data_IF_605264073666
#
_entry.id   IF_605264073666
#
_cell.length_a   1.000
_cell.length_b   1.000
_cell.length_c   1.000
_cell.angle_alpha   90.00
_cell.angle_beta   90.00
_cell.angle_gamma   90.00
#
_symmetry.space_group_name_H-M   'P 1'
#
loop_
_entity.id
_entity.type
_entity.pdbx_description
1 polymer ?
#
# COMPACT_ATOMS: atom_id res chain seq x y z
N UNK A 1 14.14 16.15 -23.25
CA UNK A 1 13.25 16.48 -24.65
C UNK A 1 14.63 17.05 -25.41
N UNK A 2 15.59 17.86 -25.23
CA UNK A 2 16.67 18.26 -26.07
C UNK A 2 17.57 17.35 -26.55
N UNK A 3 17.98 16.50 -25.90
CA UNK A 3 18.33 15.08 -26.02
C UNK A 3 17.67 13.93 -26.83
N UNK A 4 16.42 13.94 -27.08
CA UNK A 4 15.50 13.14 -27.49
C UNK A 4 15.39 11.68 -26.90
N UNK A 5 15.05 11.85 -25.25
CA UNK A 5 15.39 10.74 -24.78
C UNK A 5 14.12 10.88 -24.15
N UNK A 6 12.95 11.20 -23.78
CA UNK A 6 11.34 11.03 -23.37
C UNK A 6 10.77 10.16 -22.99
N UNK A 7 10.95 8.76 -24.44
CA UNK A 7 10.82 7.16 -24.40
C UNK A 7 11.66 6.89 -23.03
N UNK A 8 12.48 7.19 -22.73
CA UNK A 8 13.19 6.37 -21.57
C UNK A 8 12.75 6.43 -20.25
N UNK A 9 11.38 7.32 -19.87
CA UNK A 9 10.67 7.75 -18.71
C UNK A 9 9.92 6.93 -19.29
N UNK A 10 9.26 5.95 -18.41
CA UNK A 10 7.80 5.00 -18.32
C UNK A 10 7.58 4.72 -17.19
N UNK A 11 7.90 5.17 -16.18
CA UNK A 11 7.37 4.60 -14.55
C UNK A 11 7.50 6.07 -14.14
N UNK A 12 6.17 6.06 -13.26
CA UNK A 12 5.88 7.34 -12.39
C UNK A 12 5.51 6.35 -11.47
N UNK A 13 6.57 6.45 -9.74
CA UNK A 13 6.69 6.20 -8.78
C UNK A 13 6.40 6.79 -7.68
N UNK A 14 5.57 5.96 -6.14
CA UNK A 14 5.21 6.96 -5.09
C UNK A 14 5.53 5.80 -3.80
N UNK A 15 6.26 6.45 -2.68
CA UNK A 15 5.91 5.28 -1.76
C UNK A 15 5.29 6.18 -0.52
N UNK A 16 4.14 5.56 -0.19
CA UNK A 16 3.41 6.61 0.89
C UNK A 16 4.19 5.58 2.71
N UNK A 17 5.02 4.92 2.48
CA UNK A 17 5.58 4.39 3.70
C UNK A 17 4.56 2.31 3.91
N UNK A 18 5.03 1.73 4.91
CA UNK A 18 4.78 0.60 5.80
C UNK A 18 3.72 0.86 6.05
N UNK A 19 2.86 -0.09 5.99
CA UNK A 19 1.51 -0.50 6.89
C UNK A 19 1.17 0.92 7.17
N UNK A 20 0.14 1.40 6.04
CA UNK A 20 -0.93 2.48 6.01
C UNK A 20 -1.95 2.16 6.94
N UNK A 21 -2.41 2.34 7.79
CA UNK A 21 -3.66 1.91 8.45
C UNK A 21 -4.79 2.47 7.71
N UNK A 22 -5.04 3.72 7.32
CA UNK A 22 -5.94 4.39 7.06
C UNK A 22 -6.69 4.09 5.58
N UNK A 23 -7.08 3.84 4.33
CA UNK A 23 -7.77 3.74 2.90
C UNK A 23 -7.19 5.37 2.56
N UNK A 24 -7.86 6.19 3.40
CA UNK A 24 -8.21 8.05 2.89
C UNK A 24 -6.81 7.98 2.42
N UNK A 25 -5.93 7.83 3.46
CA UNK A 25 -4.67 8.73 3.36
C UNK A 25 -3.70 7.88 2.08
N UNK A 26 -3.90 6.58 1.41
CA UNK A 26 -3.70 5.45 0.25
C UNK A 26 -4.80 6.52 -0.94
N UNK A 27 -5.84 6.46 -0.84
CA UNK A 27 -6.49 7.30 -1.73
C UNK A 27 -6.14 9.10 -1.86
N UNK A 28 -5.69 9.64 -0.83
CA UNK A 28 -5.32 10.58 -0.95
C UNK A 28 -3.88 10.80 -1.89
N UNK A 29 -2.88 9.88 -1.79
CA UNK A 29 -1.68 10.05 -2.18
C UNK A 29 -1.26 9.52 -3.34
N UNK A 30 -2.65 8.63 -3.94
CA UNK A 30 -3.09 7.94 -5.47
C UNK A 30 -3.62 8.61 -6.14
N UNK A 31 -4.58 9.70 -5.46
CA UNK A 31 -5.00 11.06 -6.40
C UNK A 31 -4.31 12.12 -6.58
N UNK A 32 -3.12 12.04 -6.13
CA UNK A 32 -2.43 13.24 -6.18
C UNK A 32 -1.13 13.07 -7.20
N UNK A 33 -0.73 11.97 -7.29
CA UNK A 33 0.21 11.05 -7.98
C UNK A 33 -0.95 10.80 -9.51
N UNK A 34 -2.03 10.51 -9.14
CA UNK A 34 -2.67 11.22 -11.17
C UNK A 34 -2.91 11.66 -11.29
N UNK A 35 -2.60 12.91 -10.97
CA UNK A 35 -2.64 14.52 -11.24
C UNK A 35 -1.12 14.71 -11.99
N UNK A 36 -0.26 14.14 -11.33
CA UNK A 36 1.18 14.11 -11.38
C UNK A 36 1.50 13.15 -13.45
N UNK A 37 0.88 11.74 -13.13
CA UNK A 37 0.60 11.56 -14.46
C UNK A 37 0.22 12.29 -15.50
N UNK A 38 -1.38 13.02 -15.44
CA UNK A 38 -1.91 13.56 -16.32
C UNK A 38 -1.05 14.58 -16.63
N UNK A 39 -0.20 15.15 -15.74
CA UNK A 39 0.37 16.46 -16.17
C UNK A 39 1.85 15.93 -17.19
N UNK A 40 2.76 14.86 -16.57
CA UNK A 40 3.41 14.53 -17.71
C UNK A 40 3.26 13.88 -18.92
N UNK A 41 2.43 13.40 -19.32
CA UNK A 41 1.12 12.88 -20.57
C UNK A 41 0.96 14.40 -20.99
N UNK A 42 0.50 15.33 -20.44
CA UNK A 42 0.65 16.00 -20.94
C UNK A 42 1.69 17.16 -21.63
N UNK A 43 2.78 16.91 -20.94
CA UNK A 43 4.30 16.86 -21.26
C UNK A 43 3.87 16.15 -22.65
N UNK A 44 3.80 15.35 -22.78
CA UNK A 44 4.15 14.64 -23.67
C UNK A 44 5.33 13.33 -23.50
N UNK A 45 5.65 13.08 -22.10
CA UNK A 45 6.24 11.49 -21.54
C UNK A 45 4.95 10.72 -21.57
N UNK A 46 5.24 9.69 -22.04
CA UNK A 46 4.78 7.91 -22.37
C UNK A 46 4.99 7.34 -20.95
N UNK A 47 4.02 7.76 -20.14
CA UNK A 47 4.34 6.95 -18.98
C UNK A 47 3.14 5.40 -19.06
N UNK A 48 3.76 4.69 -18.62
CA UNK A 48 3.27 3.47 -19.04
C UNK A 48 3.23 2.18 -18.00
N UNK A 49 3.98 2.74 -17.11
CA UNK A 49 3.49 1.94 -15.53
C UNK A 49 3.61 2.93 -15.05
N UNK A 50 2.36 2.95 -13.58
CA UNK A 50 1.99 3.36 -12.24
C UNK A 50 2.47 2.97 -10.79
N UNK A 51 3.41 3.01 -10.42
CA UNK A 51 3.98 2.34 -9.56
C UNK A 51 3.42 2.94 -7.64
N UNK A 52 2.47 2.19 -7.35
CA UNK A 52 2.11 2.76 -5.95
C UNK A 52 2.79 2.53 -4.73
N UNK A 53 3.73 1.62 -4.93
CA UNK A 53 5.03 1.25 -3.72
C UNK A 53 4.23 0.34 -2.97
N UNK A 54 4.51 0.42 -1.90
CA UNK A 54 3.96 -0.51 -0.67
C UNK A 54 3.20 0.01 0.23
N UNK A 55 2.61 -0.28 1.06
CA UNK A 55 1.73 0.38 2.17
C UNK A 55 0.62 -0.32 2.37
N UNK A 56 0.24 -1.19 1.23
CA UNK A 56 -0.52 -2.66 1.87
C UNK A 56 -0.65 -2.97 3.65
N UNK A 57 -1.21 -2.65 4.29
CA UNK A 57 -1.24 -3.04 5.64
C UNK A 57 -1.33 -4.27 6.17
N UNK A 58 -1.03 -5.08 7.10
CA UNK A 58 -1.36 -6.45 7.68
C UNK A 58 -2.15 -6.04 9.13
N UNK A 59 -3.41 -6.71 8.92
CA UNK A 59 -4.29 -6.77 10.59
C UNK A 59 -4.07 -7.49 11.86
N UNK A 60 -2.59 -7.42 12.19
CA UNK A 60 -2.36 -7.78 13.47
C UNK A 60 -2.91 -8.60 14.74
N UNK A 61 -4.21 -7.71 14.63
CA UNK A 61 -4.93 -7.84 15.79
C UNK A 61 -6.16 -8.27 15.58
N UNK A 62 -6.55 -8.38 14.47
CA UNK A 62 -7.55 -9.23 13.80
C UNK A 62 -8.74 -8.18 14.17
N UNK A 63 -8.56 -6.46 14.47
CA UNK A 63 -9.71 -5.88 14.99
C UNK A 63 -10.13 -5.00 13.60
N UNK A 64 -9.83 -4.61 12.84
CA UNK A 64 -9.99 -4.04 11.41
C UNK A 64 -9.81 -2.48 11.87
N UNK A 65 -9.23 -2.22 12.91
CA UNK A 65 -9.53 -0.64 13.39
C UNK A 65 -8.02 0.26 12.53
N UNK A 66 -8.38 1.82 12.62
CA UNK A 66 -7.39 2.48 12.64
C UNK A 66 -6.26 2.00 13.57
N UNK A 67 -5.36 1.62 13.50
CA UNK A 67 -4.40 1.18 14.52
C UNK A 67 -3.10 1.18 13.77
N UNK A 68 -1.87 1.29 14.72
CA UNK A 68 -0.13 1.02 14.00
C UNK A 68 -0.13 -0.80 13.87
N UNK A 69 -0.98 -1.60 14.33
CA UNK A 69 -0.85 -2.86 14.45
C UNK A 69 -1.92 -3.38 14.06
N UNK A 70 -3.10 -2.62 13.22
CA UNK A 70 -3.40 -2.79 12.21
C UNK A 70 -4.25 -2.09 10.96
N UNK A 71 -5.11 -2.22 10.46
CA UNK A 71 -5.43 -1.46 9.15
C UNK A 71 -7.21 -1.50 9.25
N UNK A 72 -7.80 -0.17 8.80
CA UNK A 72 -9.26 -0.31 8.37
C UNK A 72 -9.92 -0.44 7.43
N UNK A 73 -9.41 -1.75 6.44
CA UNK A 73 -9.84 -1.50 5.19
C UNK A 73 -9.60 -3.23 4.67
N UNK A 74 -10.05 -4.00 3.63
CA UNK A 74 -9.66 -4.75 3.15
C UNK A 74 -8.97 -4.92 1.72
N UNK A 75 -8.25 -6.02 1.18
CA UNK A 75 -7.13 -5.88 0.36
C UNK A 75 -8.61 -5.85 -0.99
N UNK A 76 -9.75 -5.99 -1.17
CA UNK A 76 -10.32 -5.31 -2.23
C UNK A 76 -10.89 -3.87 -2.27
N UNK A 77 -10.47 -3.50 -1.06
CA UNK A 77 -11.05 -2.09 -0.85
C UNK A 77 -9.56 -1.25 -1.35
N UNK A 78 -8.16 -2.33 -0.88
CA UNK A 78 -7.31 -0.99 -1.37
C UNK A 78 -7.14 -1.45 -2.72
N UNK A 79 -7.92 -2.30 -3.57
CA UNK A 79 -7.70 -2.57 -4.98
C UNK A 79 -8.31 -1.40 -5.67
N UNK A 80 -9.52 -1.23 -5.36
CA UNK A 80 -10.78 -0.58 -5.66
C UNK A 80 -10.33 0.78 -5.68
N UNK A 81 -9.81 1.24 -4.41
CA UNK A 81 -9.30 2.84 -4.26
C UNK A 81 -8.38 3.11 -5.27
N UNK A 82 -7.48 2.29 -5.28
CA UNK A 82 -6.30 2.88 -6.67
C UNK A 82 -6.65 2.99 -7.43
N UNK A 83 -7.39 1.89 -7.81
CA UNK A 83 -7.49 1.83 -9.61
C UNK A 83 -8.68 2.59 -10.07
N UNK A 84 -9.95 2.83 -9.03
CA UNK A 84 -10.65 4.08 -8.76
C UNK A 84 -10.13 5.62 -8.84
N UNK A 85 -8.96 5.91 -8.58
CA UNK A 85 -8.45 7.02 -8.30
C UNK A 85 -7.69 7.20 -9.16
N UNK A 86 -6.90 6.26 -10.35
CA UNK A 86 -5.91 6.76 -11.79
C UNK A 86 -7.18 6.39 -12.98
N UNK A 87 -8.00 5.21 -12.87
CA UNK A 87 -9.03 5.34 -13.67
C UNK A 87 -10.32 6.70 -13.97
N UNK A 88 -10.78 7.35 -12.82
CA UNK A 88 -11.34 8.63 -12.60
C UNK A 88 -9.92 9.78 -13.61
N UNK A 89 -9.11 9.48 -13.24
CA UNK A 89 -8.07 11.08 -13.72
C UNK A 89 -7.88 10.47 -15.15
N UNK A 90 -7.71 9.58 -15.60
CA UNK A 90 -7.39 8.68 -17.03
C UNK A 90 -8.74 9.21 -17.75
N UNK A 91 -9.67 8.73 -17.81
CA UNK A 91 -11.16 9.01 -18.19
C UNK A 91 -11.31 10.24 -18.17
N UNK A 92 -11.28 11.41 -17.41
CA UNK A 92 -11.51 12.83 -17.49
C UNK A 92 -10.60 13.44 -18.56
N UNK A 93 -9.44 12.95 -18.37
CA UNK A 93 -8.43 13.48 -19.23
C UNK A 93 -7.95 12.88 -20.41
N UNK A 94 -8.96 12.11 -21.38
CA UNK A 94 -8.79 11.16 -22.17
C UNK A 94 -7.50 10.63 -22.40
N UNK A 95 -6.84 9.87 -21.53
CA UNK A 95 -5.88 9.07 -20.75
C UNK A 95 -5.14 7.63 -21.04
N UNK A 96 -4.70 7.53 -22.14
CA UNK A 96 -5.03 5.28 -21.38
C UNK A 96 -4.24 5.23 -19.63
N UNK A 97 -5.09 3.82 -19.66
CA UNK A 97 -4.95 3.39 -18.39
C UNK A 97 -3.23 2.53 -18.40
N UNK A 98 -2.71 3.08 -17.23
CA UNK A 98 -1.04 2.73 -17.07
C UNK A 98 -1.39 0.98 -16.47
N UNK A 99 -0.35 0.69 -16.51
CA UNK A 99 -0.11 -0.93 -16.30
C UNK A 99 0.12 -0.27 -14.33
N UNK A 100 -0.77 -0.86 -13.71
CA UNK A 100 -0.83 -0.60 -12.19
C UNK A 100 0.28 -1.51 -11.30
N UNK A 101 1.73 -1.21 -10.67
CA UNK A 101 2.40 -1.98 -9.94
C UNK A 101 2.30 -1.64 -8.66
N UNK A 102 2.51 -3.02 -7.00
CA UNK A 102 2.19 -2.80 -6.38
C UNK A 102 3.31 -3.07 -5.49
N UNK A 103 4.09 -2.76 -4.63
CA UNK A 103 5.38 -3.31 -3.48
C UNK A 103 4.80 -3.61 -2.47
N UNK A 104 3.83 -4.69 -2.70
CA UNK A 104 3.21 -4.83 -1.16
C UNK A 104 3.87 -6.17 -0.37
N UNK A 105 5.19 -5.95 -0.22
CA UNK A 105 6.23 -6.95 0.85
C UNK A 105 5.75 -7.36 1.67
N UNK A 106 5.20 -6.58 2.70
CA UNK A 106 4.46 -6.75 3.79
C UNK A 106 3.52 -8.13 3.67
N UNK A 107 2.36 -7.73 3.29
CA UNK A 107 1.53 -8.27 3.07
C UNK A 107 1.29 -9.72 1.78
N UNK A 108 2.16 -10.02 0.99
CA UNK A 108 2.70 -11.15 0.84
C UNK A 108 3.05 -11.53 2.13
N UNK A 109 4.50 -11.27 2.97
CA UNK A 109 5.36 -12.63 3.60
C UNK A 109 5.21 -12.23 4.63
N UNK A 110 4.00 -11.37 5.53
CA UNK A 110 3.31 -11.66 7.32
C UNK A 110 3.15 -12.83 7.76
N UNK A 111 2.38 -12.92 7.04
CA UNK A 111 1.55 -14.70 7.49
C UNK A 111 2.35 -16.39 6.83
N UNK A 112 3.81 -15.84 6.25
CA UNK A 112 4.23 -17.04 6.05
C UNK A 112 5.20 -17.94 6.86
N UNK A 113 5.26 -17.12 8.20
CA UNK A 113 6.47 -17.57 8.92
C UNK A 113 5.67 -17.70 10.86
N UNK A 114 6.07 -18.54 11.08
CA UNK A 114 5.48 -18.94 12.78
C UNK A 114 6.73 -19.14 13.43
N UNK A 115 6.81 -18.24 14.58
CA UNK A 115 7.83 -18.50 15.50
C UNK A 115 7.92 -19.56 16.65
N UNK A 116 8.04 -21.03 16.90
CA UNK A 116 7.14 -21.94 17.73
C UNK A 116 8.46 -21.88 18.97
N UNK A 117 8.13 -21.97 20.20
CA UNK A 117 9.04 -22.15 21.23
C UNK A 117 8.11 -22.69 22.69
N UNK A 118 9.37 -23.30 23.36
CA UNK A 118 8.70 -24.25 24.57
C UNK A 118 8.22 -23.41 25.66
N UNK A 119 7.43 -23.39 26.43
CA UNK A 119 7.66 -22.79 27.80
C UNK A 119 9.01 -23.88 29.31
N UNK A 120 9.47 -22.87 29.10
CA UNK A 120 10.91 -23.55 30.23
C UNK A 120 10.49 -23.40 31.55
N UNK A 121 9.61 -22.86 32.35
CA UNK A 121 9.55 -22.08 33.52
C UNK A 121 7.72 -21.82 33.39
N UNK A 122 7.62 -21.54 34.69
CA UNK A 122 6.48 -20.64 35.44
C UNK A 122 6.31 -20.69 36.54
N UNK A 123 6.95 -19.37 37.13
CA UNK A 123 6.36 -18.65 38.17
C UNK A 123 5.03 -18.52 38.30
N UNK A 124 4.83 -19.44 39.70
CA UNK A 124 2.86 -19.02 40.01
C UNK A 124 3.17 -18.80 41.46
N UNK A 125 2.08 -17.62 41.84
CA UNK A 125 2.21 -17.69 43.53
C UNK A 125 1.41 -18.44 44.09
N UNK A 126 2.15 -19.48 44.74
CA UNK A 126 1.76 -20.18 45.68
C UNK A 126 0.81 -19.90 46.89
N UNK A 127 -0.38 -19.22 46.94
CA UNK A 127 -0.48 -18.85 48.01
C UNK A 127 -1.22 -20.08 49.43
N UNK A 128 -0.43 -20.44 49.94
CA UNK A 128 -0.61 -21.64 51.02
C UNK A 128 -1.11 -20.86 52.45
N UNK A 129 -2.44 -21.39 52.16
CA UNK A 129 -3.12 -20.74 53.51
C UNK A 129 -2.50 -21.33 54.63
N UNK A 130 -1.96 -20.72 56.15
CA UNK A 130 -1.45 -21.38 57.27
C UNK A 130 -2.19 -22.80 57.44
N UNK A 131 -2.29 -23.19 57.66
CA UNK A 131 -2.77 -24.35 58.73
C UNK A 131 -2.79 -24.07 60.29
#
# INVERSE_FOLDING_TARGET
>A
REAGRLDSLQLLHFHLGSQMANIRDIATGVRESARFYVELHKLGVNIQCFDVGGGLGVDYEGTRSQSDCSVNYGLNEYANNIIWAIGDACEENGLPHPTVITESGRAVTAHHTVLVSNIIGVERNEYTVPT
#
